data_IF_719684727728
#
_entry.id   IF_719684727728
#
_cell.length_a   1.000
_cell.length_b   1.000
_cell.length_c   1.000
_cell.angle_alpha   90.00
_cell.angle_beta   90.00
_cell.angle_gamma   90.00
#
_symmetry.space_group_name_H-M   'P 1'
#
loop_
_entity.id
_entity.type
_entity.pdbx_description
1 polymer ?
#
# COMPACT_ATOMS: atom_id res chain seq x y z
N UNK A 1 -7.97 -21.17 -11.28
CA UNK A 1 -7.25 -20.28 -10.80
C UNK A 1 -7.47 -19.66 -9.62
N UNK A 2 -6.46 -20.26 -8.83
CA UNK A 2 -6.29 -20.12 -7.76
C UNK A 2 -6.03 -19.07 -6.94
N UNK A 3 -6.63 -17.69 -6.32
CA UNK A 3 -6.19 -17.11 -5.92
C UNK A 3 -5.44 -17.72 -4.65
N UNK A 4 -3.92 -17.20 -4.50
CA UNK A 4 -3.53 -17.04 -3.02
C UNK A 4 -3.81 -16.23 -2.18
N UNK A 5 -4.64 -17.51 -1.27
CA UNK A 5 -5.40 -16.59 -0.28
C UNK A 5 -4.15 -16.99 1.19
N UNK A 6 -3.69 -15.81 1.63
CA UNK A 6 -2.91 -15.47 2.65
C UNK A 6 -3.53 -15.74 3.71
N UNK A 7 -2.82 -17.58 4.31
CA UNK A 7 -3.54 -18.44 5.39
C UNK A 7 -3.04 -18.39 6.61
N UNK A 8 -2.66 -16.78 6.93
CA UNK A 8 -2.06 -16.79 8.33
C UNK A 8 -2.99 -15.84 9.02
N UNK A 9 -3.73 -16.15 10.29
CA UNK A 9 -3.95 -15.03 11.18
C UNK A 9 -3.19 -14.70 12.11
N UNK A 10 -1.84 -14.76 11.40
CA UNK A 10 -0.81 -14.16 12.23
C UNK A 10 -0.61 -12.14 12.13
N UNK A 11 -1.49 -11.64 10.75
CA UNK A 11 -1.05 -10.69 10.19
C UNK A 11 -2.32 -9.63 10.86
N UNK A 12 -3.07 -9.98 11.50
CA UNK A 12 -3.65 -9.28 12.54
C UNK A 12 -3.37 -8.43 13.16
N UNK A 13 -2.17 -8.91 13.77
CA UNK A 13 -1.13 -8.38 14.54
C UNK A 13 -0.13 -7.26 13.99
N UNK A 14 -1.25 -6.06 13.45
CA UNK A 14 -0.40 -4.51 14.22
C UNK A 14 -1.55 -3.99 13.55
N UNK A 15 -2.10 -3.04 13.91
CA UNK A 15 -2.38 -1.63 12.58
C UNK A 15 -1.18 -0.77 13.11
N UNK A 16 -0.01 -0.69 13.58
CA UNK A 16 0.63 0.22 13.30
C UNK A 16 1.69 -0.87 12.33
N UNK A 17 1.67 -1.07 10.81
CA UNK A 17 2.35 -0.86 9.81
C UNK A 17 3.61 0.24 10.08
N UNK A 18 3.91 0.76 10.87
CA UNK A 18 4.90 1.88 11.08
C UNK A 18 6.15 1.11 11.37
N UNK A 19 7.53 1.70 11.09
CA UNK A 19 8.53 1.42 11.57
C UNK A 19 8.74 -0.12 11.37
N UNK A 20 8.56 -0.59 10.25
CA UNK A 20 8.37 -2.09 9.39
C UNK A 20 9.04 -1.83 8.07
N UNK A 21 9.44 -2.83 7.44
CA UNK A 21 9.46 -3.00 6.08
C UNK A 21 9.22 -4.21 5.83
N UNK A 22 9.28 -4.50 4.43
CA UNK A 22 9.53 -5.89 3.53
C UNK A 22 10.50 -6.17 2.69
N UNK A 23 11.71 -7.04 3.64
CA UNK A 23 12.88 -7.39 3.05
C UNK A 23 12.79 -8.72 1.88
N UNK A 24 14.18 -8.65 0.86
CA UNK A 24 14.02 -9.09 -0.06
C UNK A 24 13.53 -10.03 -1.26
N UNK A 25 12.39 -8.71 -1.65
CA UNK A 25 11.38 -8.63 -2.58
C UNK A 25 11.77 -7.27 -3.66
N UNK A 26 12.38 -6.43 -2.81
CA UNK A 26 12.59 -5.50 -3.31
C UNK A 26 13.06 -5.16 -4.65
N UNK A 27 13.13 -4.87 -5.81
CA UNK A 27 13.33 -4.99 -6.95
C UNK A 27 13.62 -3.42 -7.55
N UNK A 28 13.08 -2.29 -7.49
CA UNK A 28 13.30 -1.03 -7.45
C UNK A 28 12.89 0.18 -6.51
N UNK A 29 13.57 0.95 -6.81
CA UNK A 29 14.05 1.92 -5.34
C UNK A 29 14.03 3.15 -6.49
N UNK A 30 13.17 4.21 -5.80
CA UNK A 30 13.52 5.50 -5.81
C UNK A 30 13.85 6.02 -5.14
N UNK A 31 14.29 7.64 -5.10
CA UNK A 31 15.02 8.66 -3.97
C UNK A 31 14.09 9.64 -4.09
N UNK A 32 13.38 10.84 -3.19
CA UNK A 32 13.28 11.97 -3.06
C UNK A 32 11.85 12.33 -3.80
N UNK A 33 11.27 10.55 -3.29
CA UNK A 33 9.85 10.87 -3.81
C UNK A 33 9.07 10.96 -3.13
N UNK A 34 7.79 11.50 -2.86
CA UNK A 34 6.45 11.87 -1.94
C UNK A 34 5.84 10.34 -1.76
N UNK A 35 5.26 9.78 -0.74
CA UNK A 35 4.77 8.70 -0.78
C UNK A 35 3.69 8.19 -1.46
N UNK A 36 2.68 9.24 -1.87
CA UNK A 36 1.81 9.19 -3.10
C UNK A 36 2.53 8.72 -4.46
N UNK A 37 3.64 10.02 -4.13
CA UNK A 37 4.25 9.40 -6.13
C UNK A 37 4.87 7.70 -5.57
N UNK A 38 5.11 7.08 -4.67
CA UNK A 38 5.33 5.80 -4.52
C UNK A 38 4.54 4.82 -4.70
N UNK A 39 2.90 5.22 -4.09
CA UNK A 39 1.90 4.46 -4.55
C UNK A 39 1.77 4.06 -5.81
N UNK A 40 1.46 5.85 -7.09
CA UNK A 40 1.78 5.69 -8.24
C UNK A 40 2.74 4.79 -8.95
N UNK A 41 3.84 4.94 -8.45
CA UNK A 41 5.10 3.94 -9.43
C UNK A 41 4.56 2.42 -9.15
N UNK A 42 3.90 2.09 -8.11
CA UNK A 42 3.51 0.86 -7.39
C UNK A 42 2.66 0.24 -8.70
N UNK A 43 1.29 0.81 -8.48
CA UNK A 43 -0.14 0.32 -9.24
C UNK A 43 0.42 0.73 -10.76
N UNK A 44 1.10 1.62 -10.95
CA UNK A 44 1.66 1.34 -12.79
C UNK A 44 2.36 0.45 -13.74
N UNK A 45 2.50 -0.51 -12.58
CA UNK A 45 3.26 -1.79 -12.32
C UNK A 45 2.97 -2.93 -12.04
N UNK A 46 2.56 -3.57 -13.26
CA UNK A 46 1.52 -4.94 -12.84
C UNK A 46 2.84 -6.17 -11.72
N UNK A 47 4.07 -5.85 -11.88
CA UNK A 47 5.00 -6.79 -10.70
C UNK A 47 4.50 -6.36 -9.35
N UNK A 48 3.93 -4.99 -9.03
CA UNK A 48 4.10 -4.57 -7.83
C UNK A 48 3.26 -4.87 -6.89
N UNK A 49 3.77 -5.43 -5.75
CA UNK A 49 2.71 -5.67 -5.18
C UNK A 49 2.30 -5.10 -3.36
N UNK A 50 3.35 -4.91 -3.76
CA UNK A 50 3.77 -3.66 -2.50
C UNK A 50 4.89 -2.93 -2.16
N UNK A 51 4.74 -2.09 -1.17
CA UNK A 51 6.27 -0.31 -1.25
C UNK A 51 6.47 -0.60 0.25
N UNK A 52 7.86 -0.21 0.22
CA UNK A 52 8.41 0.11 1.70
C UNK A 52 8.24 1.47 1.16
N UNK A 53 8.02 2.42 2.26
CA UNK A 53 8.43 3.94 2.10
C UNK A 53 9.42 4.49 3.56
N UNK A 54 10.49 5.04 3.35
CA UNK A 54 10.88 5.57 4.20
C UNK A 54 10.59 7.31 4.48
N UNK A 55 10.19 7.77 5.47
CA UNK A 55 9.05 8.95 5.77
C UNK A 55 10.56 9.83 5.69
N UNK A 56 11.92 9.52 6.23
CA UNK A 56 12.60 10.23 7.10
C UNK A 56 13.79 10.63 5.43
N UNK A 57 14.00 9.54 5.05
CA UNK A 57 14.24 9.82 3.39
C UNK A 57 14.05 9.88 2.32
N UNK A 58 12.51 9.96 2.33
CA UNK A 58 11.69 10.15 0.87
C UNK A 58 12.02 8.87 0.35
N UNK A 59 12.49 8.11 0.92
CA UNK A 59 12.73 6.40 -0.16
C UNK A 59 11.51 5.77 -0.53
N UNK A 60 11.43 5.21 -1.34
CA UNK A 60 10.20 4.18 -1.97
C UNK A 60 11.14 2.87 -2.40
N UNK A 61 10.92 1.70 -1.84
CA UNK A 61 11.23 -0.19 -2.40
C UNK A 61 10.04 -0.06 -2.65
N UNK A 62 10.02 -0.82 -4.07
CA UNK A 62 9.08 -1.46 -5.01
C UNK A 62 9.15 -2.73 -4.65
N UNK A 63 8.30 -3.71 -3.68
CA UNK A 63 8.41 -5.33 -3.80
C UNK A 63 7.52 -6.22 -4.55
N UNK A 64 8.12 -7.15 -5.38
CA UNK A 64 7.48 -7.97 -5.70
C UNK A 64 6.52 -9.02 -5.16
N UNK A 65 6.59 -9.05 -3.96
CA UNK A 65 5.34 -9.72 -3.01
C UNK A 65 4.30 -9.48 -2.11
N UNK A 66 3.06 -9.86 -1.77
CA UNK A 66 2.33 -8.69 -0.80
C UNK A 66 2.62 -9.20 0.41
N UNK A 67 2.15 -9.18 1.33
CA UNK A 67 1.87 -9.62 2.84
C UNK A 67 1.33 -10.85 3.05
N UNK A 68 1.36 -11.81 2.10
CA UNK A 68 1.14 -12.81 2.16
C UNK A 68 2.50 -14.00 1.58
N UNK A 69 3.60 -12.87 2.60
CA UNK A 69 5.14 -13.76 2.85
C UNK A 69 5.19 -14.17 4.35
N UNK A 70 6.35 -15.05 4.57
CA UNK A 70 6.56 -15.21 5.83
C UNK A 70 6.62 -13.89 6.45
N UNK A 71 6.25 -14.22 8.02
CA UNK A 71 6.70 -12.90 9.20
C UNK A 71 8.25 -12.69 9.17
N UNK A 72 9.15 -13.93 8.65
CA UNK A 72 10.55 -13.67 8.83
C UNK A 72 11.05 -12.69 8.01
N UNK A 73 10.22 -12.37 7.05
CA UNK A 73 10.60 -11.66 6.22
C UNK A 73 10.39 -9.98 5.66
N UNK A 74 9.08 -9.73 7.56
CA UNK A 74 9.47 -8.34 7.92
C UNK A 74 10.53 -8.37 8.75
N UNK A 75 11.26 -7.01 8.79
CA UNK A 75 12.11 -6.23 9.58
C UNK A 75 11.97 -5.12 9.96
N UNK A 76 11.75 -4.29 11.37
CA UNK A 76 11.69 -3.16 12.50
C UNK A 76 12.27 -2.64 11.76
N UNK A 77 12.65 -1.97 11.17
CA UNK A 77 13.21 -0.77 10.97
C UNK A 77 13.00 1.05 10.63
N UNK A 78 13.11 1.28 11.18
CA UNK A 78 12.67 2.59 11.88
C UNK A 78 12.51 3.82 11.07
N UNK A 79 11.17 4.37 10.77
CA UNK A 79 11.15 5.32 9.70
C UNK A 79 10.47 4.88 8.51
N UNK A 80 10.34 3.29 8.24
CA UNK A 80 10.07 2.70 7.30
C UNK A 80 8.40 2.67 7.57
N UNK A 81 7.80 2.08 6.59
CA UNK A 81 5.84 1.82 6.75
C UNK A 81 6.09 1.15 5.29
N UNK A 82 5.36 -0.33 5.55
CA UNK A 82 5.52 -1.11 4.63
C UNK A 82 3.63 -0.83 3.98
N UNK A 83 3.45 -0.88 2.72
CA UNK A 83 2.23 -0.30 2.19
C UNK A 83 1.95 -1.46 1.28
N UNK A 84 1.20 -2.23 1.67
CA UNK A 84 0.20 -2.80 0.68
C UNK A 84 -0.73 -2.31 -0.33
N UNK A 85 -0.91 -2.84 -1.78
CA UNK A 85 -1.39 -1.94 -2.53
C UNK A 85 -3.17 -2.31 -3.27
N UNK A 86 -3.97 -3.43 -2.22
CA UNK A 86 -4.48 -3.90 -2.15
C UNK A 86 -5.06 -3.56 -0.95
N UNK A 87 -4.66 -3.07 0.34
CA UNK A 87 -5.16 -2.58 1.42
C UNK A 87 -4.42 -1.57 2.10
N UNK A 88 -4.31 -0.42 0.86
CA UNK A 88 -4.61 1.22 1.05
C UNK A 88 -5.71 1.99 1.68
N UNK A 89 -6.66 0.79 1.64
CA UNK A 89 -7.60 2.08 1.71
C UNK A 89 -7.72 2.37 3.51
N UNK A 90 -8.46 3.94 3.69
CA UNK A 90 -8.87 4.14 4.96
C UNK A 90 -7.78 4.98 5.45
N UNK A 91 -6.15 4.59 4.61
CA UNK A 91 -5.14 5.25 5.17
C UNK A 91 -4.83 7.31 4.67
N UNK A 92 -5.18 8.22 5.62
CA UNK A 92 -4.88 9.61 5.42
C UNK A 92 -4.08 9.81 4.04
N UNK A 93 -2.63 9.43 3.89
CA UNK A 93 -1.26 9.24 3.63
C UNK A 93 -1.42 8.69 2.70
N UNK A 94 -2.01 7.78 2.09
CA UNK A 94 -2.16 7.14 0.63
C UNK A 94 -3.80 6.50 0.01
N UNK A 95 -4.81 6.64 0.61
CA UNK A 95 -6.11 6.37 0.29
C UNK A 95 -6.69 8.08 -0.02
N UNK A 96 -6.73 8.39 -1.17
CA UNK A 96 -7.46 9.52 -1.63
C UNK A 96 -8.46 10.04 -1.39
N UNK A 97 -9.54 8.87 -1.19
CA UNK A 97 -10.52 8.54 -0.37
C UNK A 97 -11.14 9.29 0.78
N UNK A 98 -9.90 9.27 1.61
CA UNK A 98 -9.95 9.97 3.10
C UNK A 98 -10.44 11.40 3.12
N UNK A 99 -12.07 12.04 3.82
CA UNK A 99 -11.89 12.92 3.81
C UNK A 99 -12.99 13.40 2.80
N UNK A 100 -12.74 12.66 2.07
CA UNK A 100 -13.89 12.98 0.77
C UNK A 100 -15.04 12.81 0.89
N UNK A 101 -16.22 14.36 1.26
CA UNK A 101 -17.64 13.78 1.44
C UNK A 101 -18.36 13.57 -0.40
N UNK A 102 -18.53 12.01 -0.76
CA UNK A 102 -19.43 12.01 -1.77
C UNK A 102 -20.73 12.47 -0.83
N UNK A 103 -21.60 12.85 -2.23
CA UNK A 103 -23.17 13.21 -1.39
C UNK A 103 -23.53 11.35 -0.73
N UNK A 104 -24.81 11.62 -0.57
CA UNK A 104 -25.79 10.56 0.46
C UNK A 104 -25.89 10.02 -0.83
N UNK A 105 -25.63 8.68 -0.45
CA UNK A 105 -25.53 7.72 -1.36
C UNK A 105 -24.39 6.94 -2.39
N UNK A 106 -23.41 7.93 -2.40
CA UNK A 106 -22.19 7.83 -3.10
C UNK A 106 -21.17 7.03 -3.04
N UNK A 107 -20.77 6.08 -3.14
CA UNK A 107 -19.44 5.37 -2.62
C UNK A 107 -18.41 6.25 -3.09
N UNK A 108 -16.93 6.42 -2.73
CA UNK A 108 -15.85 6.86 -3.34
C UNK A 108 -14.92 5.81 -3.86
N UNK A 109 -14.67 5.94 -4.85
CA UNK A 109 -13.96 5.03 -6.14
C UNK A 109 -12.55 5.72 -6.02
N UNK A 110 -11.73 5.11 -6.42
CA UNK A 110 -10.39 5.56 -6.56
C UNK A 110 -9.80 4.27 -7.57
N UNK A 111 -10.74 4.63 -9.32
CA UNK A 111 -10.83 4.03 -10.33
C UNK A 111 -8.61 4.18 -10.96
N UNK A 112 -8.54 3.04 -11.28
CA UNK A 112 -7.20 2.53 -11.20
C UNK A 112 -6.10 4.21 -12.49
N UNK A 113 -6.98 4.55 -12.88
CA UNK A 113 -6.95 5.30 -13.47
C UNK A 113 -6.68 7.20 -12.28
N UNK A 114 -6.75 7.36 -11.93
CA UNK A 114 -6.31 8.26 -10.44
C UNK A 114 -7.40 9.28 -10.65
N UNK A 115 -8.65 9.12 -10.87
CA UNK A 115 -10.07 9.68 -10.62
C UNK A 115 -10.65 9.12 -9.74
N UNK A 116 -10.55 10.46 -8.24
CA UNK A 116 -11.44 9.58 -7.47
C UNK A 116 -13.04 10.40 -8.06
N UNK A 117 -13.97 9.44 -8.12
CA UNK A 117 -15.09 9.16 -8.62
C UNK A 117 -16.58 9.03 -7.49
N UNK A 118 -17.45 9.55 -7.40
CA UNK A 118 -18.34 8.81 -6.23
C UNK A 118 -19.52 8.28 -7.17
N UNK A 119 -19.85 7.39 -6.97
CA UNK A 119 -20.65 6.06 -7.79
C UNK A 119 -21.95 6.02 -6.86
N UNK A 120 -22.45 6.08 -7.64
CA UNK A 120 -24.24 5.89 -6.80
C UNK A 120 -24.20 3.92 -6.40
N UNK A 121 -24.28 3.80 -5.12
CA UNK A 121 -24.82 2.36 -5.12
C UNK A 121 -25.66 1.89 -5.49
N UNK A 122 -25.94 1.24 -5.78
CA UNK A 122 -26.99 0.63 -7.31
C UNK A 122 -28.07 0.00 -6.09
#
# INVERSE_FOLDING_TARGET
MSAEQCTSETFRINPDKRDVKLRGFTYRTFEKISPRACFQKCIRRKRCHSYNYNRASLRCELNLKSMCVSDGNFQIETGYVYVEINHYRGDPLFDPCVGNQCAEGEVCDSLQNKKVVCLMDG
#
